data_IF_921577518248
#
_entry.id   IF_921577518248
#
_cell.length_a   1.000
_cell.length_b   1.000
_cell.length_c   1.000
_cell.angle_alpha   90.00
_cell.angle_beta   90.00
_cell.angle_gamma   90.00
#
_symmetry.space_group_name_H-M   'P 1'
#
loop_
_entity.id
_entity.type
_entity.pdbx_description
1 polymer ?
#
# COMPACT_ATOMS: atom_id res chain seq x y z
N UNK A 1 27.55 10.41 -3.49
CA UNK A 1 26.59 10.56 -4.22
C UNK A 1 25.53 11.37 -4.00
N UNK A 2 24.81 12.16 -4.83
CA UNK A 2 23.75 13.11 -4.44
C UNK A 2 22.66 12.16 -4.27
N UNK A 3 21.96 12.10 -3.02
CA UNK A 3 20.78 11.69 -2.74
C UNK A 3 19.81 12.61 -3.61
N UNK A 4 18.91 11.92 -4.92
CA UNK A 4 18.31 12.49 -5.45
C UNK A 4 16.86 13.07 -4.39
N UNK A 5 17.04 14.21 -3.64
CA UNK A 5 15.93 14.48 -3.49
C UNK A 5 14.32 13.80 -3.34
N UNK A 6 14.09 13.80 -4.28
CA UNK A 6 12.67 13.19 -4.62
C UNK A 6 12.30 11.61 -3.88
N UNK A 7 12.15 11.60 -2.45
CA UNK A 7 11.92 10.43 -1.70
C UNK A 7 10.75 10.11 -2.45
N UNK A 8 9.87 10.26 -2.49
CA UNK A 8 8.56 10.00 -3.07
C UNK A 8 8.51 9.23 -4.31
N UNK A 9 9.35 9.36 -5.32
CA UNK A 9 9.56 9.01 -6.36
C UNK A 9 10.25 7.60 -6.45
N UNK A 10 11.65 7.97 -4.93
CA UNK A 10 12.52 6.93 -4.76
C UNK A 10 11.60 5.20 -3.99
N UNK A 11 10.19 5.94 -3.96
CA UNK A 11 9.56 4.76 -2.86
C UNK A 11 8.39 4.54 -3.80
N UNK A 12 7.94 4.75 -5.37
CA UNK A 12 7.84 4.49 -5.82
C UNK A 12 8.45 3.51 -6.96
N UNK A 13 9.83 3.97 -6.94
CA UNK A 13 10.16 2.88 -7.77
C UNK A 13 10.87 1.74 -7.09
N UNK A 14 10.67 1.83 -5.50
CA UNK A 14 10.88 0.51 -4.98
C UNK A 14 9.95 -0.69 -4.90
N UNK A 15 8.36 0.24 -4.73
CA UNK A 15 7.35 -0.69 -5.17
C UNK A 15 7.13 -1.22 -6.01
N UNK A 16 7.43 -0.19 -7.40
CA UNK A 16 7.58 -1.13 -8.93
C UNK A 16 8.06 -2.22 -8.88
N UNK A 17 9.48 -2.27 -8.05
CA UNK A 17 10.66 -3.38 -8.45
C UNK A 17 10.33 -4.26 -7.55
N UNK A 18 9.51 -4.13 -6.28
CA UNK A 18 9.03 -4.98 -5.53
C UNK A 18 8.07 -6.08 -5.85
N UNK A 19 7.33 -5.48 -6.93
CA UNK A 19 6.27 -5.76 -7.69
C UNK A 19 6.28 -6.97 -8.99
N UNK A 20 7.70 -6.61 -9.25
CA UNK A 20 8.39 -7.02 -10.61
C UNK A 20 9.46 -8.62 -9.74
N UNK A 21 9.98 -8.36 -8.69
CA UNK A 21 10.27 -9.73 -7.83
C UNK A 21 9.16 -10.50 -7.55
N UNK A 22 7.95 -9.87 -6.89
CA UNK A 22 6.74 -10.85 -6.69
C UNK A 22 6.35 -11.68 -8.12
N UNK A 23 6.32 -11.02 -9.17
CA UNK A 23 5.94 -11.73 -10.82
C UNK A 23 6.71 -13.08 -11.01
N UNK A 24 8.21 -12.82 -10.16
CA UNK A 24 9.30 -13.40 -10.96
C UNK A 24 9.33 -14.44 -9.84
N UNK A 25 8.28 -14.41 -8.19
CA UNK A 25 8.54 -15.39 -7.27
C UNK A 25 9.84 -14.95 -6.58
N UNK A 26 10.73 -14.04 -6.72
CA UNK A 26 11.79 -13.77 -5.82
C UNK A 26 11.36 -13.41 -4.74
N UNK A 27 10.99 -13.95 -3.59
CA UNK A 27 10.02 -13.08 -2.61
C UNK A 27 10.76 -12.48 -1.72
N UNK A 28 12.16 -12.54 -1.21
CA UNK A 28 13.14 -11.98 -0.28
C UNK A 28 13.79 -10.79 -0.73
N UNK A 29 13.74 -10.50 -1.96
CA UNK A 29 14.20 -9.79 -2.97
C UNK A 29 13.31 -8.76 -2.85
N UNK A 30 11.80 -8.68 -2.95
CA UNK A 30 10.81 -8.04 -2.97
C UNK A 30 10.47 -7.39 -1.38
N UNK A 31 10.29 -8.16 -0.56
CA UNK A 31 10.34 -8.45 0.64
C UNK A 31 11.44 -6.88 1.12
N UNK A 32 12.91 -7.16 0.81
CA UNK A 32 13.69 -5.87 0.85
C UNK A 32 13.42 -4.91 -0.10
N UNK A 33 13.11 -4.94 -1.13
CA UNK A 33 12.68 -4.08 -1.85
C UNK A 33 10.97 -2.83 -0.95
N UNK A 34 10.37 -3.69 -0.55
CA UNK A 34 9.21 -3.28 0.24
C UNK A 34 10.32 -2.66 1.89
N UNK A 35 10.98 -3.15 2.15
CA UNK A 35 11.33 -2.58 3.22
C UNK A 35 12.05 -1.23 2.89
N UNK A 36 12.91 -1.21 1.66
CA UNK A 36 13.26 -0.01 1.48
C UNK A 36 12.35 1.09 1.13
N UNK A 37 10.67 1.00 0.66
CA UNK A 37 9.59 1.57 0.13
C UNK A 37 8.71 2.03 1.18
N UNK A 38 9.23 0.97 2.49
CA UNK A 38 8.41 1.50 4.16
C UNK A 38 9.78 2.92 4.65
N UNK A 39 10.78 2.43 4.95
CA UNK A 39 11.55 3.54 5.34
C UNK A 39 11.38 5.01 4.64
N UNK A 40 11.29 4.99 3.41
CA UNK A 40 11.31 5.94 2.65
C UNK A 40 9.57 6.77 2.81
N UNK A 41 8.65 5.80 3.03
CA UNK A 41 7.26 6.44 3.20
C UNK A 41 7.14 6.91 4.64
N UNK A 42 7.21 6.04 5.54
CA UNK A 42 7.35 6.62 7.28
C UNK A 42 8.32 8.18 7.39
N UNK A 43 9.31 7.98 6.98
CA UNK A 43 10.58 9.49 6.55
C UNK A 43 9.89 10.60 6.05
N UNK A 44 8.67 10.26 5.38
CA UNK A 44 7.71 11.40 4.83
C UNK A 44 6.62 11.22 5.26
N UNK A 45 5.97 10.42 6.12
CA UNK A 45 4.66 9.91 6.73
C UNK A 45 3.48 10.13 5.69
N UNK A 46 3.85 9.01 4.56
CA UNK A 46 3.07 9.20 3.49
C UNK A 46 2.49 7.51 3.68
N UNK A 47 1.35 7.76 4.13
CA UNK A 47 0.44 6.74 4.40
C UNK A 47 -0.29 6.22 3.53
N UNK A 48 -0.28 6.46 2.40
CA UNK A 48 -0.82 5.65 0.78
C UNK A 48 0.04 4.86 0.23
N UNK A 49 1.32 5.36 0.16
CA UNK A 49 2.66 4.26 0.27
C UNK A 49 2.80 3.18 1.31
N UNK A 50 2.44 3.23 2.52
CA UNK A 50 2.62 2.72 3.74
C UNK A 50 1.65 1.20 3.28
N UNK A 51 -0.04 1.93 3.12
CA UNK A 51 -0.84 0.73 2.38
C UNK A 51 -0.23 -0.19 1.48
N UNK A 52 0.26 0.23 0.11
CA UNK A 52 0.97 -0.50 -0.81
C UNK A 52 1.54 -1.14 0.05
N UNK A 53 2.46 -0.97 0.89
CA UNK A 53 3.56 -2.17 1.35
C UNK A 53 2.81 -3.18 1.96
N UNK A 54 1.71 -2.41 2.95
CA UNK A 54 1.11 -3.56 3.24
C UNK A 54 0.44 -4.77 2.33
N UNK A 55 -0.13 -4.21 1.23
CA UNK A 55 -0.71 -4.75 0.49
C UNK A 55 -0.01 -5.71 -0.24
N UNK A 56 1.71 -5.02 -0.22
CA UNK A 56 2.40 -6.37 -0.93
C UNK A 56 3.10 -7.49 -0.47
N UNK A 57 3.69 -7.10 0.98
CA UNK A 57 3.58 -7.91 1.60
C UNK A 57 2.34 -9.08 2.27
N UNK A 58 1.13 -8.53 2.30
CA UNK A 58 0.09 -9.56 2.09
C UNK A 58 0.34 -10.55 0.98
N UNK A 59 0.06 -10.18 -0.45
CA UNK A 59 0.84 -11.35 -1.52
C UNK A 59 1.66 -12.00 -1.70
N UNK A 60 2.77 -11.39 -0.46
CA UNK A 60 4.05 -12.25 -0.45
C UNK A 60 3.82 -13.69 0.26
N UNK A 61 3.58 -12.90 1.41
CA UNK A 61 2.81 -13.97 3.09
C UNK A 61 2.15 -15.23 2.48
N UNK A 62 1.22 -14.87 1.59
CA UNK A 62 -0.03 -15.70 1.04
C UNK A 62 0.55 -16.55 -0.08
N UNK A 63 1.81 -15.99 -0.67
CA UNK A 63 2.48 -17.38 -1.58
C UNK A 63 3.03 -18.34 -0.97
N UNK A 64 3.76 -17.38 -0.23
CA UNK A 64 4.50 -18.22 0.97
C UNK A 64 3.76 -18.81 2.45
N UNK A 65 2.52 -18.99 2.39
CA UNK A 65 1.78 -19.78 3.34
C UNK A 65 2.46 -19.50 4.50
N UNK A 66 2.59 -18.10 5.31
CA UNK A 66 2.66 -17.79 6.04
C UNK A 66 1.81 -16.93 6.71
N UNK A 67 0.45 -17.94 7.26
CA UNK A 67 -0.68 -17.20 8.19
C UNK A 67 -0.58 -16.04 8.88
N UNK A 68 0.62 -16.15 10.13
CA UNK A 68 0.86 -15.13 10.74
C UNK A 68 1.17 -13.47 10.32
N UNK A 69 2.77 -13.88 9.80
CA UNK A 69 2.73 -12.61 9.28
C UNK A 69 1.98 -11.98 7.87
N UNK A 70 0.73 -12.99 7.43
CA UNK A 70 -0.15 -12.14 6.00
C UNK A 70 -1.06 -11.69 6.93
N UNK A 71 -1.74 -12.25 8.53
CA UNK A 71 -3.00 -11.40 9.29
C UNK A 71 -2.31 -9.80 9.68
N UNK A 72 -0.60 -10.06 10.13
CA UNK A 72 -0.41 -8.88 10.74
C UNK A 72 -0.38 -7.83 9.22
N UNK A 73 -0.16 -7.87 8.31
CA UNK A 73 0.17 -7.19 7.20
C UNK A 73 -1.67 -6.86 7.15
N UNK A 74 -2.56 -8.03 7.13
CA UNK A 74 -3.97 -7.15 6.78
C UNK A 74 -4.39 -6.57 7.91
N UNK A 75 -4.01 -6.44 9.22
CA UNK A 75 -4.11 -5.58 9.99
C UNK A 75 -3.93 -4.16 9.56
N UNK A 76 -2.55 -4.46 9.33
CA UNK A 76 -1.48 -2.76 9.25
C UNK A 76 -2.47 -2.15 8.25
N UNK A 77 -2.83 -2.88 7.05
CA UNK A 77 -3.32 -2.63 5.94
C UNK A 77 -4.69 -1.91 6.10
N UNK A 78 -5.43 -2.52 7.02
CA UNK A 78 -7.08 -1.82 7.25
C UNK A 78 -6.58 -0.67 8.16
N UNK A 79 -5.98 -0.45 8.77
CA UNK A 79 -4.93 0.58 10.21
C UNK A 79 -5.26 1.24 9.03
N UNK A 80 -4.16 1.77 7.86
CA UNK A 80 -4.24 2.45 7.22
C UNK A 80 -5.38 3.08 6.13
N UNK A 81 -6.05 1.89 5.92
CA UNK A 81 -7.28 2.36 4.77
C UNK A 81 -8.57 3.34 6.24
N UNK A 82 -8.36 2.79 7.26
CA UNK A 82 -8.72 3.64 8.29
C UNK A 82 -8.40 5.24 8.59
N UNK A 83 -7.26 5.54 8.45
CA UNK A 83 -6.56 6.38 8.80
C UNK A 83 -6.87 7.81 7.12
N UNK A 84 -6.54 6.84 6.50
CA UNK A 84 -6.71 7.68 5.10
C UNK A 84 -7.86 7.89 4.90
N UNK A 85 -9.11 7.19 5.59
CA UNK A 85 -10.54 7.81 5.71
C UNK A 85 -10.96 6.93 4.02
N UNK A 86 -10.80 6.24 3.39
CA UNK A 86 -10.43 5.33 2.26
C UNK A 86 -12.02 4.08 2.40
N UNK A 87 -13.21 5.16 2.68
CA UNK A 87 -14.34 4.52 2.69
C UNK A 87 -15.49 5.95 2.04
N UNK A 88 -16.69 4.68 1.03
CA UNK A 88 -17.58 5.64 1.04
C UNK A 88 -18.81 5.90 2.00
N UNK A 89 -18.67 7.30 2.04
CA UNK A 89 -19.58 7.55 2.76
C UNK A 89 -20.97 7.66 2.97
N UNK A 90 -22.31 6.80 2.08
CA UNK A 90 -23.25 6.09 1.79
C UNK A 90 -23.50 4.94 2.34
N UNK A 91 -22.03 4.08 1.39
CA UNK A 91 -22.43 2.82 1.96
C UNK A 91 -21.41 2.09 2.73
N UNK A 92 -20.27 2.71 3.11
CA UNK A 92 -19.55 2.27 4.41
C UNK A 92 -18.39 1.26 3.37
N UNK A 93 -18.46 0.81 2.39
CA UNK A 93 -17.32 0.14 1.71
C UNK A 93 -15.92 0.60 1.24
N UNK A 94 -15.41 -0.05 1.50
CA UNK A 94 -13.79 0.22 0.94
C UNK A 94 -13.36 1.14 -0.64
N UNK A 95 -12.91 1.95 -0.85
CA UNK A 95 -12.56 2.76 -1.78
C UNK A 95 -11.28 2.07 -2.38
N UNK A 96 -11.26 1.44 -3.62
CA UNK A 96 -10.58 1.46 -4.49
C UNK A 96 -9.23 0.14 -4.50
N UNK A 97 -10.71 -0.82 -3.88
CA UNK A 97 -10.64 -2.51 -4.15
C UNK A 97 -10.91 -2.59 -5.31
N UNK A 98 -11.52 -2.30 -6.27
CA UNK A 98 -12.73 -2.27 -7.57
C UNK A 98 -12.31 -0.62 -8.09
N UNK A 99 -12.48 -0.98 -9.75
CA UNK A 99 -12.61 0.30 -10.21
C UNK A 99 -13.81 0.47 -10.55
N UNK A 100 -14.27 1.67 -9.41
CA UNK A 100 -15.70 2.23 -9.25
C UNK A 100 -15.29 3.33 -9.88
N UNK A 101 -16.47 4.09 -9.84
CA UNK A 101 -16.82 5.79 -10.29
C UNK A 101 -17.10 5.76 -9.28
N UNK A 102 -16.06 7.21 -8.63
CA UNK A 102 -16.23 7.81 -7.69
C UNK A 102 -16.68 9.34 -7.68
N UNK A 103 -17.31 9.81 -6.66
CA UNK A 103 -17.94 11.36 -6.86
C UNK A 103 -17.45 12.12 -5.38
N UNK A 104 -16.36 13.25 -5.27
CA UNK A 104 -16.31 14.32 -4.76
C UNK A 104 -17.89 14.79 -4.11
N UNK A 105 -18.65 15.70 -3.11
CA UNK A 105 -19.44 15.77 -2.47
C UNK A 105 -18.49 17.37 -2.06
N UNK A 106 -18.94 18.53 -2.23
CA UNK A 106 -18.41 19.60 -1.41
C UNK A 106 -18.46 19.43 -0.04
N UNK A 107 -19.31 18.75 0.56
CA UNK A 107 -18.73 18.14 2.19
C UNK A 107 -17.47 17.33 2.25
N UNK A 108 -16.26 17.14 1.31
CA UNK A 108 -15.64 16.93 1.30
C UNK A 108 -15.59 15.36 1.59
N UNK A 109 -16.76 14.22 1.36
CA UNK A 109 -17.26 13.13 1.23
C UNK A 109 -16.80 12.31 0.18
N UNK A 110 -16.38 11.42 -0.12
CA UNK A 110 -16.54 10.26 -1.39
C UNK A 110 -17.53 9.29 -1.46
N UNK A 111 -17.75 9.23 -2.43
CA UNK A 111 -18.87 8.12 -2.61
C UNK A 111 -18.70 7.55 -3.38
N UNK A 112 -19.25 6.18 -3.96
CA UNK A 112 -19.23 5.51 -4.61
C UNK A 112 -20.61 5.74 -5.83
N UNK A 113 -20.52 6.25 -7.34
CA UNK A 113 -22.06 6.21 -8.05
C UNK A 113 -22.09 5.22 -8.75
#
# INVERSE_FOLDING_TARGET
>A
MTEIGNRLGQAHVYLGVAKCWLLQKEFDKALESLQRAQELADGMGNKLCTLKVHCLREGIYRNLKQQEDLREEVVKFLQCVEELELYCGMCGESIGDRNQKLQALPCSHIFHL
#
